data_IF_643899877574
#
_entry.id   IF_643899877574
#
_cell.length_a   1.000
_cell.length_b   1.000
_cell.length_c   1.000
_cell.angle_alpha   90.00
_cell.angle_beta   90.00
_cell.angle_gamma   90.00
#
_symmetry.space_group_name_H-M   'P 1'
#
loop_
_entity.id
_entity.type
_entity.pdbx_description
1 polymer ?
#
# COMPACT_ATOMS: atom_id res chain seq x y z
N UNK A 1 -28.96 7.18 -23.91
CA UNK A 1 -28.70 5.80 -23.35
C UNK A 1 -27.23 5.60 -23.57
N UNK A 2 -26.34 5.36 -22.60
CA UNK A 2 -25.11 4.74 -22.69
C UNK A 2 -25.08 3.73 -23.21
N UNK A 3 -24.51 3.37 -24.19
CA UNK A 3 -23.84 1.94 -25.13
C UNK A 3 -23.28 1.31 -24.15
N UNK A 4 -23.63 0.07 -23.66
CA UNK A 4 -22.86 -0.95 -22.51
C UNK A 4 -21.91 -1.41 -23.25
N UNK A 5 -20.88 -1.19 -22.26
CA UNK A 5 -19.35 -1.92 -22.48
C UNK A 5 -19.18 -3.21 -22.89
N UNK A 6 -18.62 -3.14 -23.99
CA UNK A 6 -18.05 -4.33 -25.11
C UNK A 6 -17.17 -4.90 -24.53
N UNK A 7 -16.93 -6.01 -23.92
CA UNK A 7 -15.99 -7.15 -23.72
C UNK A 7 -15.51 -8.19 -24.36
N UNK A 8 -14.23 -8.55 -24.68
CA UNK A 8 -13.98 -9.28 -25.22
C UNK A 8 -13.78 -10.81 -24.36
N UNK A 9 -13.94 -11.53 -25.16
CA UNK A 9 -13.85 -13.09 -24.50
C UNK A 9 -12.83 -13.78 -25.00
N UNK A 10 -12.19 -15.21 -24.51
CA UNK A 10 -11.52 -16.11 -24.93
C UNK A 10 -12.20 -17.11 -23.91
N UNK A 11 -12.15 -18.57 -24.67
CA UNK A 11 -12.16 -19.90 -24.55
C UNK A 11 -11.22 -20.71 -23.52
N UNK A 12 -11.17 -21.11 -22.29
CA UNK A 12 -10.15 -21.35 -21.44
C UNK A 12 -10.99 -22.29 -20.35
N UNK A 13 -10.84 -23.93 -20.46
CA UNK A 13 -11.57 -24.54 -19.56
C UNK A 13 -12.71 -25.08 -20.29
N UNK A 14 -13.30 -25.32 -21.18
CA UNK A 14 -14.54 -25.33 -22.12
C UNK A 14 -15.34 -24.27 -21.58
N UNK A 15 -14.97 -22.94 -20.81
CA UNK A 15 -15.77 -21.95 -20.41
C UNK A 15 -15.12 -20.40 -21.24
N UNK A 16 -15.97 -19.47 -21.66
CA UNK A 16 -15.93 -18.21 -22.08
C UNK A 16 -15.41 -17.06 -20.95
N UNK A 17 -14.17 -16.98 -21.08
CA UNK A 17 -13.98 -15.92 -19.90
C UNK A 17 -13.60 -14.41 -20.63
N UNK A 18 -13.49 -13.34 -19.56
CA UNK A 18 -13.17 -12.03 -19.73
C UNK A 18 -12.40 -11.69 -20.33
N UNK A 19 -11.64 -11.20 -20.97
CA UNK A 19 -9.82 -10.51 -21.68
C UNK A 19 -9.92 -9.22 -21.06
N UNK A 20 -9.02 -9.29 -19.83
CA UNK A 20 -8.57 -7.88 -19.60
C UNK A 20 -7.28 -7.23 -20.27
N UNK A 21 -7.49 -6.42 -21.24
CA UNK A 21 -6.31 -6.30 -21.99
C UNK A 21 -5.88 -4.69 -22.48
N UNK A 22 -7.01 -3.64 -22.24
CA UNK A 22 -6.62 -2.45 -22.44
C UNK A 22 -7.14 -1.73 -21.04
N UNK A 23 -6.46 -0.21 -21.01
CA UNK A 23 -7.19 0.65 -19.76
C UNK A 23 -8.61 0.18 -20.27
N UNK A 24 -9.37 1.00 -21.27
CA UNK A 24 -11.00 0.73 -21.42
C UNK A 24 -11.39 -0.73 -20.74
N UNK A 25 -10.83 -1.85 -20.58
CA UNK A 25 -11.69 -3.11 -20.16
C UNK A 25 -11.37 -2.47 -18.48
N UNK A 26 -10.17 -2.29 -17.72
CA UNK A 26 -10.13 -1.87 -16.72
C UNK A 26 -11.14 -0.69 -15.75
N UNK A 27 -11.23 0.94 -16.49
CA UNK A 27 -11.96 1.85 -16.54
C UNK A 27 -13.96 1.10 -16.24
N UNK A 28 -13.99 0.24 -16.68
CA UNK A 28 -15.02 -0.49 -17.14
C UNK A 28 -15.42 -1.54 -16.32
N UNK A 29 -14.67 -2.04 -15.40
CA UNK A 29 -14.55 -3.53 -14.61
C UNK A 29 -16.07 -3.25 -13.85
N UNK A 30 -16.25 -2.24 -13.23
CA UNK A 30 -17.25 -2.15 -12.29
C UNK A 30 -18.37 -2.50 -12.95
N UNK A 31 -18.77 -2.25 -14.37
CA UNK A 31 -19.77 -2.68 -14.76
C UNK A 31 -19.97 -4.48 -15.28
N UNK A 32 -18.75 -4.98 -14.81
CA UNK A 32 -19.24 -6.09 -15.03
C UNK A 32 -19.62 -7.15 -14.48
N UNK A 33 -20.54 -7.82 -14.72
CA UNK A 33 -21.69 -9.25 -14.76
C UNK A 33 -20.77 -10.08 -13.58
N UNK A 34 -20.96 -9.84 -12.17
CA UNK A 34 -20.55 -10.45 -11.47
C UNK A 34 -20.39 -12.54 -11.57
N UNK A 35 -21.46 -12.68 -12.29
CA UNK A 35 -21.69 -14.02 -13.11
C UNK A 35 -19.78 -14.82 -13.88
N UNK A 36 -19.59 -13.43 -14.37
CA UNK A 36 -18.80 -13.34 -15.36
C UNK A 36 -17.13 -13.92 -14.95
N UNK A 37 -16.87 -13.22 -13.11
CA UNK A 37 -16.06 -13.46 -12.61
C UNK A 37 -15.71 -15.24 -12.38
N UNK A 38 -14.16 -15.58 -12.42
CA UNK A 38 -13.84 -17.03 -12.48
C UNK A 38 -14.43 -17.56 -10.90
N UNK A 39 -13.30 -16.73 -10.24
CA UNK A 39 -13.46 -16.67 -8.67
C UNK A 39 -14.18 -15.83 -7.96
N UNK A 40 -15.03 -16.20 -7.07
CA UNK A 40 -15.45 -14.27 -6.31
C UNK A 40 -15.03 -14.57 -5.00
N UNK A 41 -13.61 -15.76 -4.70
CA UNK A 41 -12.83 -15.64 -3.31
C UNK A 41 -11.87 -16.28 -4.01
N UNK A 42 -10.35 -15.82 -3.50
CA UNK A 42 -8.88 -16.30 -3.67
C UNK A 42 -8.64 -16.18 -2.67
N UNK A 43 -7.66 -17.48 -1.64
CA UNK A 43 -7.28 -17.20 -0.79
C UNK A 43 -5.69 -16.23 -0.66
N UNK A 44 -5.28 -15.48 0.28
CA UNK A 44 -4.25 -14.78 -0.31
C UNK A 44 -2.61 -15.53 0.66
N UNK A 45 -2.53 -16.73 0.03
CA UNK A 45 -1.98 -17.58 0.76
C UNK A 45 -1.78 -19.15 -0.35
N UNK A 46 -0.82 -19.67 -0.52
CA UNK A 46 -0.44 -20.96 -1.32
C UNK A 46 -1.13 -20.54 -3.11
N UNK A 47 -0.71 -19.41 -3.00
CA UNK A 47 -0.97 -19.08 -4.91
C UNK A 47 0.54 -18.23 -5.07
N UNK A 48 0.68 -18.48 -6.78
CA UNK A 48 1.91 -17.87 -7.56
C UNK A 48 1.36 -16.09 -7.52
N UNK A 49 1.33 -15.90 -5.96
CA UNK A 49 1.34 -14.04 -6.02
C UNK A 49 1.76 -13.94 -4.85
N UNK A 50 3.25 -12.82 -4.84
CA UNK A 50 3.51 -12.16 -4.01
C UNK A 50 2.42 -12.10 -2.42
N UNK A 51 2.62 -12.49 -1.33
CA UNK A 51 1.73 -12.57 -0.53
C UNK A 51 1.59 -10.95 0.01
N UNK A 52 2.64 -9.82 0.06
CA UNK A 52 2.89 -8.78 0.94
C UNK A 52 1.48 -7.72 -0.49
N UNK A 53 1.45 -8.22 -1.58
CA UNK A 53 0.78 -7.09 -2.77
C UNK A 53 -0.56 -7.43 -2.40
N UNK A 54 -0.88 -9.01 -1.74
CA UNK A 54 -2.10 -9.99 -1.93
C UNK A 54 -2.87 -9.43 -0.23
N UNK A 55 -1.83 -8.98 0.62
CA UNK A 55 -2.33 -8.23 2.16
C UNK A 55 -2.66 -7.02 2.00
N UNK A 56 -2.00 -5.98 0.89
CA UNK A 56 -2.73 -4.66 0.20
C UNK A 56 -3.67 -5.11 -0.44
N UNK A 57 -4.50 -5.45 -0.75
CA UNK A 57 -5.43 -5.86 -1.49
C UNK A 57 -6.94 -6.46 -0.71
N UNK A 58 -6.26 -7.65 0.16
CA UNK A 58 -7.26 -8.13 1.41
C UNK A 58 -7.26 -6.83 2.32
N UNK A 59 -8.47 -6.08 2.30
CA UNK A 59 -8.54 -5.05 3.19
C UNK A 59 -9.50 -5.24 4.30
N UNK A 60 -10.04 -6.23 4.33
CA UNK A 60 -11.04 -7.02 5.76
C UNK A 60 -9.58 -7.79 6.63
N UNK A 61 -8.75 -8.18 6.36
CA UNK A 61 -7.65 -8.73 6.82
C UNK A 61 -8.44 -10.42 7.07
N UNK A 62 -9.72 -10.77 6.09
CA UNK A 62 -9.87 -11.84 6.47
C UNK A 62 -9.04 -13.47 5.83
N UNK A 63 -8.14 -12.99 5.30
CA UNK A 63 -7.53 -13.96 4.19
C UNK A 63 -7.90 -14.62 3.14
N UNK A 64 -8.51 -13.50 2.39
CA UNK A 64 -9.41 -13.71 0.66
C UNK A 64 -9.73 -12.60 0.20
N UNK A 65 -9.23 -12.83 -0.66
CA UNK A 65 -9.14 -11.56 -1.73
C UNK A 65 -10.95 -11.82 -2.44
N UNK A 66 -11.60 -10.82 -2.28
CA UNK A 66 -13.19 -10.73 -3.03
C UNK A 66 -13.08 -10.05 -4.35
N UNK A 67 -14.20 -10.13 -5.54
CA UNK A 67 -14.55 -8.79 -6.39
C UNK A 67 -14.67 -7.39 -6.20
N UNK A 68 -15.19 -7.13 -5.14
CA UNK A 68 -15.47 -6.19 -4.59
C UNK A 68 -13.65 -5.20 -4.31
N UNK A 69 -13.08 -5.63 -3.60
CA UNK A 69 -11.80 -5.08 -3.40
C UNK A 69 -10.78 -5.52 -4.42
N UNK A 70 -10.80 -6.17 -5.37
CA UNK A 70 -10.52 -5.36 -7.03
C UNK A 70 -10.75 -4.94 -7.54
N UNK A 71 -12.04 -4.39 -7.48
CA UNK A 71 -12.50 -3.25 -8.22
C UNK A 71 -12.25 -1.77 -7.56
N UNK A 72 -12.38 -1.80 -5.53
CA UNK A 72 -11.52 -0.84 -5.31
C UNK A 72 -10.38 -0.62 -5.25
N UNK A 73 -9.33 -2.00 -5.34
CA UNK A 73 -7.97 -1.73 -6.27
C UNK A 73 -8.30 -0.54 -7.53
N UNK A 74 -9.10 -1.20 -8.38
CA UNK A 74 -8.62 -0.68 -10.04
C UNK A 74 -9.15 1.11 -9.59
N UNK A 75 -9.99 1.08 -9.04
CA UNK A 75 -10.68 2.32 -8.64
C UNK A 75 -9.58 3.58 -8.38
N UNK A 76 -8.59 2.74 -7.19
CA UNK A 76 -7.94 3.58 -7.12
C UNK A 76 -6.53 3.47 -7.87
N UNK A 77 -6.16 2.76 -8.31
CA UNK A 77 -5.40 2.83 -10.00
C UNK A 77 -5.93 4.01 -11.11
N UNK A 78 -7.26 4.25 -10.91
CA UNK A 78 -7.81 4.90 -11.87
C UNK A 78 -7.86 6.47 -11.59
N UNK A 79 -7.28 6.42 -10.39
CA UNK A 79 -7.43 7.58 -9.89
C UNK A 79 -6.11 8.30 -9.81
N UNK A 80 -5.24 7.67 -9.56
CA UNK A 80 -3.52 7.66 -8.91
C UNK A 80 -3.38 7.69 -10.57
N UNK A 81 -3.57 7.35 -11.54
CA UNK A 81 -3.13 7.10 -12.87
C UNK A 81 -3.32 8.04 -14.04
N UNK A 82 -2.30 8.91 -14.79
CA UNK A 82 -3.22 9.29 -15.94
C UNK A 82 -3.81 8.24 -17.22
N UNK A 83 -3.15 7.83 -16.84
CA UNK A 83 -3.89 6.09 -18.03
C UNK A 83 -3.55 4.99 -17.32
N UNK A 84 -4.02 4.48 -16.72
CA UNK A 84 -4.77 3.05 -16.37
C UNK A 84 -3.75 1.75 -17.42
N UNK A 85 -4.16 2.02 -18.42
CA UNK A 85 -3.39 0.99 -19.47
C UNK A 85 -1.59 0.66 -19.56
N UNK A 86 -1.08 1.53 -18.42
CA UNK A 86 -0.27 1.36 -17.97
C UNK A 86 0.37 0.35 -16.97
N UNK A 87 -0.62 -0.56 -16.32
CA UNK A 87 -0.50 -1.51 -15.83
C UNK A 87 -0.23 -2.49 -16.64
N UNK A 88 -0.03 -2.62 -17.90
CA UNK A 88 -0.50 -3.90 -18.55
C UNK A 88 0.67 -4.38 -19.48
N UNK A 89 1.24 -3.12 -19.26
CA UNK A 89 3.26 -2.67 -19.63
C UNK A 89 3.55 -3.78 -19.02
N UNK A 90 3.67 -3.83 -17.73
CA UNK A 90 4.50 -4.56 -16.71
C UNK A 90 5.99 -3.64 -16.46
N UNK A 91 6.65 -3.74 -15.20
CA UNK A 91 8.13 -3.80 -14.84
C UNK A 91 8.28 -3.51 -13.28
N UNK A 92 9.50 -3.42 -13.18
CA UNK A 92 9.78 -2.53 -11.75
C UNK A 92 9.28 -1.21 -11.66
N UNK A 93 8.95 -0.52 -12.63
CA UNK A 93 9.68 1.03 -11.96
C UNK A 93 7.64 2.00 -12.25
N UNK A 94 7.69 2.60 -11.70
CA UNK A 94 6.88 3.51 -11.73
C UNK A 94 7.11 5.25 -11.98
N UNK A 95 6.68 5.51 -13.86
CA UNK A 95 6.83 6.83 -13.59
C UNK A 95 6.34 7.69 -13.19
N UNK A 96 6.96 8.84 -12.35
CA UNK A 96 6.26 10.18 -11.80
C UNK A 96 5.30 10.70 -13.04
N UNK A 97 5.48 10.64 -14.41
CA UNK A 97 4.95 11.57 -15.79
C UNK A 97 3.99 10.51 -15.89
N UNK A 98 3.85 9.14 -15.25
CA UNK A 98 2.20 8.55 -15.74
C UNK A 98 1.56 8.73 -14.34
N UNK A 99 1.51 9.07 -13.21
CA UNK A 99 0.62 9.73 -12.39
C UNK A 99 0.13 10.66 -12.50
N UNK A 100 -1.12 10.73 -11.94
CA UNK A 100 -1.74 12.25 -11.32
C UNK A 100 -1.24 12.76 -10.51
N UNK A 101 -1.28 14.55 -10.71
CA UNK A 101 -1.33 15.03 -9.68
C UNK A 101 -1.95 14.78 -8.38
N UNK A 102 -1.46 14.44 -7.09
CA UNK A 102 -2.38 13.99 -6.03
C UNK A 102 -1.10 13.47 -4.78
N UNK A 103 -1.78 13.13 -3.91
CA UNK A 103 -0.97 11.92 -2.67
C UNK A 103 -0.02 11.01 -3.46
N UNK A 104 -0.52 10.28 -4.34
CA UNK A 104 0.38 9.17 -4.55
C UNK A 104 1.78 9.94 -5.52
N UNK A 105 1.91 10.49 -6.79
CA UNK A 105 2.49 11.50 -7.10
C UNK A 105 3.92 12.10 -5.99
N UNK A 106 2.85 12.80 -5.36
CA UNK A 106 3.85 13.19 -4.16
C UNK A 106 4.43 12.65 -3.39
N UNK A 107 3.88 11.45 -2.81
CA UNK A 107 4.56 10.61 -2.01
C UNK A 107 5.76 9.89 -2.79
N UNK A 108 5.81 9.87 -4.12
CA UNK A 108 6.75 8.99 -5.14
C UNK A 108 7.78 10.12 -5.30
N UNK A 109 7.45 11.70 -5.70
CA UNK A 109 8.88 12.67 -5.31
C UNK A 109 9.35 12.41 -3.71
N UNK A 110 8.44 12.85 -3.12
CA UNK A 110 9.25 12.75 -1.17
C UNK A 110 9.94 11.45 -1.59
N UNK A 111 9.50 10.44 -1.61
CA UNK A 111 10.57 9.13 -1.20
C UNK A 111 11.87 9.36 -1.93
N UNK A 112 12.16 9.65 -3.38
CA UNK A 112 12.96 9.83 -4.01
C UNK A 112 13.56 11.23 -3.79
N UNK A 113 13.01 12.07 -2.91
CA UNK A 113 13.79 13.46 -2.10
C UNK A 113 14.49 12.44 -0.97
N UNK A 114 14.11 12.19 -0.31
CA UNK A 114 14.49 10.85 1.16
C UNK A 114 15.65 10.05 0.94
N UNK A 115 15.51 9.56 -0.76
CA UNK A 115 16.67 8.70 -1.04
C UNK A 115 17.83 9.50 -1.74
N UNK A 116 17.55 10.32 -1.63
CA UNK A 116 18.97 11.48 -1.80
C UNK A 116 18.97 12.06 -3.68
N UNK A 117 17.82 11.45 -4.23
CA UNK A 117 17.78 11.50 -5.67
C UNK A 117 16.35 12.26 -6.49
N UNK A 118 15.92 13.63 -5.74
CA UNK A 118 15.19 14.45 -5.74
C UNK A 118 14.76 15.03 -7.08
N UNK A 119 15.56 14.80 -8.20
CA UNK A 119 15.28 15.10 -9.94
C UNK A 119 14.64 13.99 -10.70
N UNK A 120 14.93 12.20 -9.71
CA UNK A 120 14.45 11.69 -9.73
C UNK A 120 12.61 11.55 -10.43
N UNK A 121 12.56 10.71 -11.93
CA UNK A 121 11.72 10.45 -12.61
C UNK A 121 10.40 9.28 -12.42
N UNK A 122 11.18 8.29 -12.12
CA UNK A 122 10.77 7.14 -11.53
C UNK A 122 11.03 6.49 -10.01
N UNK A 123 9.87 6.04 -9.67
CA UNK A 123 10.04 5.11 -7.89
C UNK A 123 10.59 3.30 -8.85
N UNK A 124 11.17 2.62 -8.06
CA UNK A 124 10.93 1.42 -8.31
C UNK A 124 10.72 0.44 -6.53
N UNK A 125 10.13 -0.85 -6.88
CA UNK A 125 9.78 -1.33 -5.86
C UNK A 125 10.88 -1.46 -4.63
N UNK A 126 12.48 -1.80 -5.16
CA UNK A 126 13.24 -1.09 -4.20
C UNK A 126 13.57 -0.09 -3.43
N UNK A 127 13.23 1.24 -4.55
CA UNK A 127 13.12 2.64 -3.48
C UNK A 127 11.75 2.67 -2.85
N UNK A 128 10.87 2.11 -2.91
CA UNK A 128 10.18 1.89 -2.01
C UNK A 128 10.21 1.06 -0.90
N UNK A 129 11.31 -0.01 -0.89
CA UNK A 129 11.22 -1.14 0.12
C UNK A 129 12.69 -0.49 0.83
N UNK A 130 13.75 0.32 0.30
CA UNK A 130 14.82 1.29 0.79
C UNK A 130 14.10 1.99 1.44
N UNK A 131 13.35 2.92 1.02
CA UNK A 131 12.83 4.06 1.98
C UNK A 131 11.59 3.79 3.20
N UNK A 132 11.14 2.70 3.17
CA UNK A 132 10.72 2.20 4.35
C UNK A 132 11.36 1.99 5.23
N UNK A 133 12.73 1.58 5.06
CA UNK A 133 13.48 1.25 5.82
C UNK A 133 14.23 1.88 6.63
N UNK A 134 14.37 3.30 5.54
CA UNK A 134 15.20 4.29 5.79
C UNK A 134 14.64 5.02 6.87
N UNK A 135 13.11 5.20 6.76
CA UNK A 135 12.01 5.54 7.32
C UNK A 135 11.85 5.23 8.84
N UNK A 136 12.25 3.78 9.22
CA UNK A 136 11.93 3.17 9.74
C UNK A 136 13.51 3.74 11.01
N UNK A 137 14.61 3.78 10.19
CA UNK A 137 15.77 3.92 11.06
C UNK A 137 15.61 5.58 11.27
N UNK A 138 14.48 6.68 11.33
CA UNK A 138 14.54 7.84 11.60
C UNK A 138 14.68 8.42 12.77
N UNK A 139 14.79 9.20 13.61
CA UNK A 139 15.01 9.50 15.29
C UNK A 139 13.36 10.01 15.25
N UNK A 140 12.66 10.51 14.42
CA UNK A 140 10.69 10.27 14.93
C UNK A 140 10.53 9.74 13.43
N UNK A 141 9.67 8.88 13.61
CA UNK A 141 9.35 8.06 12.07
C UNK A 141 7.67 7.70 11.79
N UNK A 142 6.88 8.73 13.23
CA UNK A 142 5.81 9.10 13.26
C UNK A 142 4.61 7.91 13.52
N UNK A 143 5.32 6.72 14.14
CA UNK A 143 4.52 5.54 14.26
C UNK A 143 3.74 5.67 15.98
N UNK A 144 4.06 7.25 16.67
CA UNK A 144 3.31 7.22 17.62
C UNK A 144 3.64 6.75 19.22
N UNK A 145 4.99 6.41 18.70
CA UNK A 145 5.82 5.36 19.86
C UNK A 145 7.60 6.42 19.88
N UNK A 146 7.57 6.88 21.28
CA UNK A 146 9.26 7.79 21.66
C UNK A 146 9.60 6.76 22.92
N UNK A 147 11.23 6.35 21.84
CA UNK A 147 11.72 5.60 22.99
C UNK A 147 13.17 6.69 23.59
N UNK A 148 13.61 5.88 24.29
CA UNK A 148 14.58 6.95 25.46
C UNK A 148 15.92 7.42 24.14
N UNK A 149 16.08 6.65 23.19
CA UNK A 149 17.62 6.83 22.38
C UNK A 149 16.59 8.02 21.36
N UNK A 150 15.61 8.36 21.20
CA UNK A 150 14.89 9.26 20.53
C UNK A 150 14.98 10.67 21.32
N UNK A 151 15.48 10.60 22.21
CA UNK A 151 15.34 12.23 23.40
C UNK A 151 16.47 11.92 23.57
N UNK A 152 16.57 13.23 24.58
CA UNK A 152 18.03 13.77 25.75
C UNK A 152 17.60 14.07 26.81
N UNK A 153 18.74 14.04 27.69
CA UNK A 153 18.82 14.82 28.84
C UNK A 153 17.36 14.24 29.83
N UNK A 154 16.79 14.82 30.07
CA UNK A 154 16.07 14.54 31.24
C UNK A 154 14.72 13.65 31.09
N UNK A 155 14.48 14.12 29.77
CA UNK A 155 13.18 13.31 28.97
C UNK A 155 13.32 11.75 28.42
N UNK A 156 14.86 11.41 28.23
CA UNK A 156 14.97 9.91 28.10
C UNK A 156 14.78 9.70 29.81
N UNK A 157 15.84 10.24 31.03
CA UNK A 157 15.35 8.90 31.98
C UNK A 157 13.78 9.15 32.26
N UNK A 158 12.74 9.65 31.67
CA UNK A 158 11.49 9.97 32.28
C UNK A 158 10.79 8.92 31.21
N UNK A 159 11.09 8.78 29.87
CA UNK A 159 10.73 7.94 29.26
C UNK A 159 10.90 7.02 29.40
N UNK A 160 12.05 6.24 30.26
CA UNK A 160 12.91 4.74 30.91
C UNK A 160 11.85 4.69 32.10
N UNK A 161 11.81 5.83 32.48
CA UNK A 161 10.86 5.53 33.97
C UNK A 161 9.44 4.88 33.59
N UNK A 162 8.49 5.24 32.57
CA UNK A 162 7.58 4.70 32.31
C UNK A 162 7.35 3.62 31.78
N UNK A 163 8.47 3.45 30.98
CA UNK A 163 8.51 2.16 30.33
C UNK A 163 8.48 1.17 31.26
N UNK A 164 9.18 1.09 32.46
CA UNK A 164 9.35 0.59 33.84
C UNK A 164 8.11 0.41 34.55
N UNK A 165 7.69 1.34 34.65
CA UNK A 165 6.43 1.13 35.44
C UNK A 165 4.57 1.19 34.94
N UNK A 166 4.40 1.51 33.59
CA UNK A 166 4.03 1.58 32.67
C UNK A 166 3.89 0.37 31.49
N UNK A 167 4.81 -0.36 31.19
CA UNK A 167 5.09 -0.68 29.94
C UNK A 167 5.88 -0.37 29.31
N UNK A 168 5.84 -1.13 27.87
CA UNK A 168 6.28 -0.71 27.03
C UNK A 168 5.22 -0.89 25.06
N UNK A 169 5.35 -0.42 24.49
CA UNK A 169 5.04 -0.82 23.05
C UNK A 169 6.42 -0.58 21.79
N UNK A 170 5.93 -1.98 21.04
CA UNK A 170 7.53 -2.10 20.80
C UNK A 170 7.34 -0.52 19.19
N UNK A 171 8.47 -0.01 18.64
CA UNK A 171 8.21 0.83 17.31
C UNK A 171 8.55 0.28 16.27
N UNK A 172 7.79 1.10 15.55
CA UNK A 172 8.60 0.47 13.82
C UNK A 172 10.18 0.06 13.72
N UNK A 173 11.10 0.51 14.36
CA UNK A 173 12.46 0.09 14.50
C UNK A 173 12.50 -1.37 15.28
N UNK A 174 11.68 -1.48 16.07
CA UNK A 174 12.23 -2.73 17.16
C UNK A 174 12.52 -2.36 18.43
N UNK A 175 12.31 -0.80 18.90
CA UNK A 175 12.38 -0.27 20.23
C UNK A 175 11.29 -0.56 20.75
N UNK A 176 11.79 -0.69 22.36
CA UNK A 176 10.69 -0.52 23.51
C UNK A 176 10.97 1.20 23.38
N UNK A 177 9.36 1.64 24.12
CA UNK A 177 9.17 2.91 24.21
C UNK A 177 7.40 3.21 24.22
N UNK A 178 7.31 4.40 24.34
CA UNK A 178 5.55 5.01 25.26
C UNK A 178 4.98 5.05 23.91
N UNK A 179 3.34 4.83 24.11
CA UNK A 179 2.35 5.63 23.61
C UNK A 179 1.94 6.63 23.90
N UNK A 180 0.98 7.73 23.74
CA UNK A 180 0.04 8.61 24.24
C UNK A 180 -0.95 8.30 25.38
N UNK A 181 -1.22 6.50 25.30
CA UNK A 181 -1.82 5.94 26.83
C UNK A 181 -1.03 6.14 28.09
N UNK A 182 0.16 5.33 27.16
CA UNK A 182 1.08 5.07 28.83
C UNK A 182 1.63 6.36 28.99
N UNK A 183 2.10 7.05 28.39
CA UNK A 183 2.43 9.18 28.63
C UNK A 183 1.24 9.78 29.39
N UNK A 184 0.04 8.98 29.43
CA UNK A 184 -1.01 10.06 29.97
C UNK A 184 -1.35 9.11 31.04
N UNK A 185 -1.50 7.96 31.38
CA UNK A 185 -0.98 7.13 32.59
C UNK A 185 -0.14 7.43 33.49
N UNK A 186 0.92 8.08 33.34
CA UNK A 186 2.13 8.30 34.06
C UNK A 186 2.04 9.64 35.24
N UNK A 187 1.40 10.66 34.67
CA UNK A 187 0.72 11.59 35.07
C UNK A 187 -0.43 11.86 36.06
N UNK A 188 -1.15 10.54 35.77
CA UNK A 188 -2.59 10.66 36.94
C UNK A 188 -1.86 9.88 37.99
#
# INVERSE_FOLDING_TARGET
>A
MTTPYRWTFYRSGGVDQVSLSTGEDLTHLHELDPKLWVALSMPTRGVEIDPRTLDLLDTDKDGHIRHPEILAAIAWICEAYKDPAKLFEGGETVSLDALRDGPVRAAAAQLLGNLGTPDGKQVSLADVTLGEKRLAETRFHGDGVIFPESTEGALSTVIADIITTHGSRVDRSGKAGIDKPRADAFVT
#
